data_IF_015690179577
#
_entry.id   IF_015690179577
#
_cell.length_a   1.000
_cell.length_b   1.000
_cell.length_c   1.000
_cell.angle_alpha   90.00
_cell.angle_beta   90.00
_cell.angle_gamma   90.00
#
_symmetry.space_group_name_H-M   'P 1'
#
loop_
_entity.id
_entity.type
_entity.pdbx_description
1 polymer ?
#
# COMPACT_ATOMS: atom_id res chain seq x y z
N UNK A 1 -25.20 -32.20 -12.50
CA UNK A 1 -25.50 -30.71 -12.89
C UNK A 1 -24.95 -29.88 -13.12
N UNK A 2 -25.37 -29.65 -14.14
CA UNK A 2 -23.50 -28.21 -14.85
C UNK A 2 -23.64 -26.78 -13.83
N UNK A 3 -22.20 -26.72 -13.08
CA UNK A 3 -21.88 -25.76 -12.48
C UNK A 3 -22.14 -24.84 -13.24
N UNK A 4 -22.99 -23.54 -13.01
CA UNK A 4 -22.91 -22.06 -13.23
C UNK A 4 -21.82 -21.54 -12.74
N UNK A 5 -20.49 -21.36 -13.64
CA UNK A 5 -19.63 -20.99 -13.16
C UNK A 5 -19.93 -19.62 -12.92
N UNK A 6 -20.54 -18.75 -11.72
CA UNK A 6 -20.69 -17.62 -11.55
C UNK A 6 -19.43 -16.67 -11.68
N UNK A 7 -19.73 -15.88 -12.54
CA UNK A 7 -18.33 -14.57 -13.04
C UNK A 7 -18.36 -13.87 -11.89
N UNK A 8 -17.57 -14.04 -11.28
CA UNK A 8 -17.26 -12.94 -9.97
C UNK A 8 -17.26 -11.93 -10.64
N UNK A 9 -17.96 -10.82 -10.67
CA UNK A 9 -17.67 -9.35 -11.11
C UNK A 9 -16.38 -8.80 -10.23
N UNK A 10 -16.24 -8.97 -8.96
CA UNK A 10 -15.24 -8.41 -8.05
C UNK A 10 -14.52 -8.95 -7.45
N UNK A 11 -14.34 -10.88 -7.86
CA UNK A 11 -12.90 -11.79 -7.18
C UNK A 11 -12.23 -12.40 -7.93
N UNK A 12 -11.18 -12.93 -7.37
CA UNK A 12 -10.06 -13.85 -7.60
C UNK A 12 -10.57 -14.96 -7.45
N UNK A 13 -12.35 -15.35 -7.36
CA UNK A 13 -12.53 -16.87 -6.64
C UNK A 13 -11.97 -16.95 -5.63
N UNK A 14 -11.34 -16.61 -4.87
CA UNK A 14 -11.10 -16.51 -3.02
C UNK A 14 -12.59 -17.06 -2.21
N UNK A 15 -12.42 -17.92 -1.15
CA UNK A 15 -13.15 -17.61 -0.14
C UNK A 15 -13.24 -16.00 0.11
N UNK A 16 -14.45 -15.84 0.77
CA UNK A 16 -14.71 -14.43 1.22
C UNK A 16 -14.36 -14.66 2.92
N UNK A 17 -14.27 -13.30 3.48
CA UNK A 17 -13.81 -13.22 4.95
C UNK A 17 -14.61 -12.54 5.27
N UNK A 18 -15.23 -12.39 6.64
CA UNK A 18 -16.03 -11.97 7.05
C UNK A 18 -15.74 -11.84 8.57
N UNK A 19 -16.07 -10.76 9.33
CA UNK A 19 -15.85 -10.13 11.13
C UNK A 19 -16.80 -10.43 11.60
N UNK A 20 -17.25 -11.18 12.25
CA UNK A 20 -18.34 -11.72 13.30
C UNK A 20 -17.97 -11.48 14.45
N UNK A 21 -19.28 -11.15 15.63
CA UNK A 21 -19.09 -11.43 17.16
C UNK A 21 -18.71 -12.95 17.26
N UNK A 22 -17.59 -13.50 18.22
CA UNK A 22 -17.74 -14.68 18.34
C UNK A 22 -18.80 -15.22 18.92
N UNK A 23 -19.81 -14.82 19.93
CA UNK A 23 -20.86 -14.84 20.56
C UNK A 23 -22.26 -15.10 19.66
N UNK A 24 -22.26 -14.73 18.84
CA UNK A 24 -23.21 -14.65 17.89
C UNK A 24 -22.84 -15.48 16.51
N UNK A 25 -21.63 -15.67 16.33
CA UNK A 25 -21.39 -17.34 15.71
C UNK A 25 -21.27 -18.45 16.45
N UNK A 26 -21.27 -18.18 17.57
CA UNK A 26 -21.22 -19.72 18.02
C UNK A 26 -23.07 -19.96 18.53
N UNK A 27 -23.78 -18.96 19.13
CA UNK A 27 -25.24 -19.45 18.64
C UNK A 27 -25.63 -19.74 17.77
N UNK A 28 -25.50 -18.78 16.33
CA UNK A 28 -26.12 -19.14 15.51
C UNK A 28 -25.39 -19.76 13.82
N UNK A 29 -23.93 -20.05 14.72
CA UNK A 29 -23.38 -20.99 13.29
C UNK A 29 -23.00 -19.97 11.78
N UNK A 30 -23.56 -20.89 10.68
CA UNK A 30 -23.71 -20.26 9.50
C UNK A 30 -24.64 -19.18 9.10
N UNK A 31 -25.64 -19.37 10.21
CA UNK A 31 -27.00 -18.21 9.69
C UNK A 31 -26.03 -16.52 10.31
N UNK A 32 -24.85 -16.58 10.82
CA UNK A 32 -24.08 -15.30 11.68
C UNK A 32 -23.69 -14.59 10.48
N UNK A 33 -22.84 -14.77 8.97
CA UNK A 33 -22.70 -14.38 8.34
C UNK A 33 -23.40 -13.19 7.63
N UNK A 34 -25.24 -13.52 7.82
CA UNK A 34 -25.85 -12.35 7.30
C UNK A 34 -25.61 -11.26 8.51
N UNK A 35 -25.16 -11.15 9.67
CA UNK A 35 -24.90 -10.32 10.46
C UNK A 35 -23.59 -10.15 10.12
N UNK A 36 -22.73 -10.13 9.14
CA UNK A 36 -21.20 -9.58 9.10
C UNK A 36 -20.93 -8.32 9.45
N UNK A 37 -20.12 -7.70 10.47
CA UNK A 37 -19.60 -6.47 10.39
C UNK A 37 -18.99 -6.01 9.44
N UNK A 38 -18.51 -6.79 8.87
CA UNK A 38 -17.71 -6.30 7.85
C UNK A 38 -16.60 -7.64 6.87
N UNK A 39 -16.46 -7.36 5.57
CA UNK A 39 -16.47 -8.78 4.58
C UNK A 39 -15.08 -8.52 3.98
N UNK A 40 -13.84 -8.52 4.47
CA UNK A 40 -12.39 -7.25 3.79
C UNK A 40 -11.91 -9.26 2.94
N UNK A 41 -11.10 -8.39 2.04
CA UNK A 41 -10.18 -9.27 0.88
C UNK A 41 -9.49 -9.73 1.87
N UNK A 42 -8.83 -11.20 1.29
CA UNK A 42 -7.51 -11.87 2.30
C UNK A 42 -6.52 -10.42 2.46
N UNK A 43 -6.08 -9.91 1.71
CA UNK A 43 -4.86 -9.36 1.58
C UNK A 43 -5.33 -8.19 2.97
N UNK A 44 -6.70 -7.44 2.84
CA UNK A 44 -6.75 -6.38 4.44
C UNK A 44 -7.09 -7.41 5.09
N UNK A 45 -7.71 -8.64 5.68
CA UNK A 45 -7.76 -9.32 6.62
C UNK A 45 -6.86 -9.75 6.80
N UNK A 46 -5.85 -9.75 5.98
CA UNK A 46 -4.34 -9.80 7.26
C UNK A 46 -3.52 -8.76 7.47
N UNK A 47 -3.98 -7.60 6.82
CA UNK A 47 -3.30 -6.41 7.28
C UNK A 47 -3.78 -5.68 8.60
N UNK A 48 -5.15 -5.82 8.40
CA UNK A 48 -6.00 -5.50 9.64
C UNK A 48 -7.05 -5.72 10.43
N UNK A 49 -7.08 -7.25 10.26
CA UNK A 49 -7.71 -7.96 10.47
C UNK A 49 -7.19 -9.59 11.29
N UNK A 50 -6.09 -9.47 11.32
CA UNK A 50 -5.27 -10.39 11.16
C UNK A 50 -5.12 -11.08 13.01
N UNK A 51 -5.09 -12.13 13.04
CA UNK A 51 -4.95 -13.12 14.52
C UNK A 51 -4.24 -11.69 15.56
N UNK A 52 -5.07 -11.36 16.59
CA UNK A 52 -4.82 -10.46 17.96
C UNK A 52 -5.07 -8.73 16.97
N UNK A 53 -5.59 -8.80 15.86
CA UNK A 53 -5.70 -7.55 15.25
C UNK A 53 -6.53 -6.46 16.50
N UNK A 54 -6.39 -5.49 16.45
CA UNK A 54 -7.55 -4.68 17.06
C UNK A 54 -8.05 -3.92 16.51
N UNK A 55 -9.32 -3.85 16.71
CA UNK A 55 -10.41 -3.36 15.99
C UNK A 55 -11.69 -2.16 17.01
N UNK A 56 -12.05 -0.76 16.62
CA UNK A 56 -12.97 -0.46 16.90
C UNK A 56 -13.93 -0.48 16.35
N UNK A 57 -15.23 -1.00 16.81
CA UNK A 57 -16.18 -0.84 15.80
C UNK A 57 -17.59 -0.31 17.31
N UNK A 58 -18.59 0.78 16.50
CA UNK A 58 -19.09 1.49 17.24
C UNK A 58 -19.02 1.95 18.66
N UNK A 59 -17.97 2.61 18.70
CA UNK A 59 -17.43 2.32 19.80
C UNK A 59 -17.09 1.65 20.55
N UNK A 60 -16.90 0.42 20.61
CA UNK A 60 -17.03 -0.84 21.40
C UNK A 60 -15.32 -1.64 20.66
N UNK A 61 -14.72 -1.68 21.91
CA UNK A 61 -13.06 -2.44 21.21
C UNK A 61 -13.30 -4.44 21.32
N UNK A 62 -12.55 -4.17 20.30
CA UNK A 62 -13.06 -5.90 19.56
C UNK A 62 -11.40 -6.27 19.23
N UNK A 63 -10.84 -7.49 19.95
CA UNK A 63 -9.89 -8.08 19.24
C UNK A 63 -10.51 -9.62 18.42
N UNK A 64 -9.45 -9.77 17.23
CA UNK A 64 -9.97 -10.88 16.13
C UNK A 64 -8.64 -12.21 17.13
N UNK A 65 -9.65 -13.39 18.17
CA UNK A 65 -9.13 -14.18 18.74
C UNK A 65 -9.31 -15.64 17.67
N UNK A 66 -10.05 -15.80 16.71
CA UNK A 66 -9.45 -16.81 15.87
C UNK A 66 -10.08 -16.51 14.35
N UNK A 67 -9.40 -17.13 13.19
CA UNK A 67 -9.63 -17.61 11.95
C UNK A 67 -10.23 -18.93 11.80
N UNK A 68 -11.33 -18.90 11.51
CA UNK A 68 -12.45 -20.27 11.52
C UNK A 68 -12.57 -20.27 10.14
N UNK A 69 -12.47 -21.39 8.99
CA UNK A 69 -13.03 -21.81 7.94
C UNK A 69 -14.30 -22.60 8.05
N UNK A 70 -15.45 -21.96 7.36
CA UNK A 70 -16.46 -22.30 7.23
C UNK A 70 -16.53 -22.82 5.60
N UNK A 71 -16.57 -23.94 5.09
CA UNK A 71 -17.27 -24.39 3.50
C UNK A 71 -15.90 -23.67 3.01
N UNK A 72 -16.01 -22.75 1.87
CA UNK A 72 -15.11 -22.22 1.22
C UNK A 72 -15.10 -20.84 1.33
N UNK A 73 -15.75 -19.79 2.45
CA UNK A 73 -15.52 -19.04 3.54
C UNK A 73 -14.50 -19.03 4.66
N UNK A 74 -14.12 -17.40 5.30
CA UNK A 74 -13.97 -17.64 6.63
C UNK A 74 -14.21 -16.42 7.76
N UNK A 75 -14.91 -16.68 8.44
CA UNK A 75 -15.42 -16.17 9.77
C UNK A 75 -13.86 -15.62 10.91
N UNK A 76 -13.91 -14.61 10.51
CA UNK A 76 -12.68 -13.93 11.59
C UNK A 76 -13.53 -13.12 13.16
N UNK A 77 -13.31 -14.12 14.25
CA UNK A 77 -13.84 -14.07 15.28
C UNK A 77 -13.49 -13.17 16.12
N UNK A 78 -14.13 -11.97 16.25
CA UNK A 78 -14.11 -10.89 17.41
C UNK A 78 -14.65 -11.19 18.78
N UNK A 79 -13.47 -11.14 19.80
CA UNK A 79 -13.28 -11.19 20.72
C UNK A 79 -13.65 -9.91 21.60
N UNK A 80 -14.52 -9.80 22.45
CA UNK A 80 -14.96 -7.86 22.99
C UNK A 80 -13.87 -7.85 24.02
N UNK A 81 -13.04 -7.54 24.06
CA UNK A 81 -11.40 -6.36 24.92
C UNK A 81 -11.92 -5.00 25.36
N UNK A 82 -11.01 -4.91 26.51
CA UNK A 82 -10.91 -3.37 26.86
C UNK A 82 -9.48 -3.17 26.52
N UNK A 83 -9.23 -2.18 25.37
CA UNK A 83 -7.76 -1.29 25.34
C UNK A 83 -8.25 -0.04 25.03
N UNK A 84 -6.59 0.73 25.47
CA UNK A 84 -6.86 1.84 24.96
C UNK A 84 -7.42 2.54 23.59
N UNK A 85 -8.69 3.52 23.08
CA UNK A 85 -8.95 3.36 21.94
C UNK A 85 -7.95 4.31 20.57
N UNK A 86 -6.75 4.90 21.62
CA UNK A 86 -5.84 5.26 20.98
C UNK A 86 -4.75 4.05 19.96
N UNK A 87 -4.56 3.02 20.36
CA UNK A 87 -3.76 2.35 20.70
C UNK A 87 -4.62 1.24 19.09
N UNK A 88 -3.88 1.16 17.99
CA UNK A 88 -4.34 0.08 17.02
C UNK A 88 -3.50 -1.38 16.64
N UNK A 89 -4.09 -1.85 16.06
CA UNK A 89 -2.84 -3.08 14.98
C UNK A 89 -2.87 -3.05 13.62
N UNK A 90 -1.25 -3.22 13.09
CA UNK A 90 -1.55 -3.08 11.78
C UNK A 90 -0.05 -4.04 11.13
N UNK A 91 -0.35 -5.24 10.50
CA UNK A 91 0.04 -6.16 9.91
C UNK A 91 1.34 -5.70 8.44
N UNK A 92 2.17 -6.45 9.08
CA UNK A 92 3.41 -6.30 7.95
C UNK A 92 2.37 -6.59 6.03
N UNK A 93 3.36 -6.63 5.62
CA UNK A 93 3.51 -7.22 4.16
C UNK A 93 4.64 -7.62 3.82
N UNK A 94 4.92 -8.22 2.80
CA UNK A 94 6.05 -8.44 1.79
C UNK A 94 5.93 -8.46 0.68
N UNK A 95 5.31 -8.03 -0.85
CA UNK A 95 5.15 -8.76 -1.62
C UNK A 95 6.41 -8.81 -2.67
N UNK A 96 6.44 -9.86 -3.35
CA UNK A 96 7.61 -10.47 -4.16
C UNK A 96 6.87 -10.59 -5.57
N UNK A 97 7.43 -10.34 -6.56
CA UNK A 97 7.29 -10.23 -7.75
C UNK A 97 7.91 -11.08 -8.56
N UNK A 98 7.75 -12.15 -9.24
CA UNK A 98 8.21 -13.09 -9.74
C UNK A 98 8.22 -12.62 -11.45
N UNK A 99 8.88 -12.02 -12.53
CA UNK A 99 8.88 -11.97 -13.85
C UNK A 99 8.91 -13.15 -14.40
N UNK A 100 7.74 -13.36 -15.29
CA UNK A 100 7.53 -14.64 -15.96
C UNK A 100 7.88 -14.08 -17.36
N UNK A 101 6.88 -13.89 -18.24
CA UNK A 101 7.42 -13.47 -19.81
C UNK A 101 6.85 -11.74 -19.56
N UNK A 102 7.98 -11.58 -20.25
CA UNK A 102 8.46 -10.26 -20.77
C UNK A 102 8.62 -9.59 -21.70
N UNK A 103 8.49 -8.59 -22.50
CA UNK A 103 8.39 -7.61 -23.21
C UNK A 103 10.42 -7.60 -23.00
N UNK A 104 11.23 -7.16 -24.63
CA UNK A 104 12.34 -6.77 -24.32
C UNK A 104 12.74 -5.25 -23.91
N UNK A 105 13.79 -5.34 -23.03
CA UNK A 105 14.06 -3.82 -22.74
C UNK A 105 13.71 -2.59 -23.29
N UNK A 106 12.61 -1.22 -22.85
CA UNK A 106 13.28 -0.19 -23.76
C UNK A 106 13.67 0.91 -22.90
N UNK A 107 14.92 1.23 -23.63
CA UNK A 107 15.35 1.79 -22.55
C UNK A 107 15.82 3.64 -23.33
N UNK A 108 15.81 4.39 -22.25
CA UNK A 108 15.85 6.05 -22.73
C UNK A 108 16.06 6.57 -21.31
N UNK A 109 17.59 7.37 -21.69
CA UNK A 109 17.95 8.16 -20.55
C UNK A 109 18.53 7.01 -19.09
N UNK A 110 17.97 7.33 -18.52
CA UNK A 110 17.93 6.68 -16.58
C UNK A 110 17.19 5.89 -16.76
N UNK A 111 16.31 5.59 -17.58
CA UNK A 111 15.32 4.59 -17.49
C UNK A 111 14.99 3.45 -18.48
N UNK A 112 14.68 2.02 -18.10
CA UNK A 112 14.19 0.98 -18.86
C UNK A 112 12.87 0.60 -18.48
N UNK A 113 12.30 0.24 -19.58
CA UNK A 113 10.73 -0.29 -19.03
C UNK A 113 10.90 -1.48 -20.14
N UNK A 114 9.62 -2.29 -19.10
CA UNK A 114 9.30 -3.69 -20.44
C UNK A 114 7.81 -4.18 -19.58
N UNK A 115 6.79 -4.36 -20.68
CA UNK A 115 5.26 -5.10 -19.71
C UNK A 115 5.44 -6.38 -20.30
N UNK A 116 4.99 -7.04 -19.49
CA UNK A 116 4.36 -8.88 -19.60
C UNK A 116 3.40 -9.18 -17.84
N UNK A 117 3.63 -10.62 -18.23
CA UNK A 117 3.07 -11.42 -17.25
C UNK A 117 4.03 -11.63 -15.87
N UNK A 118 3.73 -11.81 -14.92
CA UNK A 118 4.46 -12.22 -13.49
C UNK A 118 3.46 -12.76 -12.61
N UNK A 119 4.10 -13.14 -11.84
CA UNK A 119 3.64 -13.95 -10.50
C UNK A 119 3.95 -13.39 -9.39
N UNK A 120 2.74 -12.72 -8.86
CA UNK A 120 2.63 -11.93 -7.65
C UNK A 120 2.41 -13.01 -6.01
N UNK A 121 3.99 -12.47 -4.84
CA UNK A 121 3.24 -13.55 -3.70
C UNK A 121 3.54 -12.64 -2.76
N UNK A 122 2.38 -12.95 -1.84
CA UNK A 122 2.63 -11.91 -0.34
C UNK A 122 2.92 -12.68 0.58
N UNK A 123 3.63 -12.27 1.65
CA UNK A 123 4.48 -12.58 2.73
C UNK A 123 3.43 -11.80 3.95
N UNK A 124 3.38 -12.29 5.16
CA UNK A 124 2.70 -11.56 6.37
C UNK A 124 3.11 -11.56 7.52
N UNK A 125 4.55 -11.51 7.63
CA UNK A 125 5.70 -12.15 8.62
C UNK A 125 4.97 -11.46 10.01
N UNK A 126 4.14 -10.60 10.38
CA UNK A 126 3.95 -10.57 11.76
C UNK A 126 2.92 -9.21 11.99
N UNK A 127 2.74 -8.40 13.03
CA UNK A 127 2.18 -7.16 12.69
C UNK A 127 2.85 -5.64 14.10
N UNK A 128 2.43 -4.82 14.05
CA UNK A 128 2.87 -3.86 14.94
C UNK A 128 1.38 -3.47 15.78
N UNK A 129 1.88 -2.95 16.95
CA UNK A 129 0.67 -2.31 17.60
C UNK A 129 1.43 -0.93 18.17
N UNK A 130 0.38 -0.15 17.41
CA UNK A 130 0.83 1.65 17.45
C UNK A 130 -0.31 2.02 18.00
N UNK A 131 0.39 3.37 18.48
CA UNK A 131 -0.92 4.35 19.89
C UNK A 131 -0.87 5.72 18.34
N UNK A 132 -1.77 6.00 18.19
CA UNK A 132 -2.08 7.30 17.64
C UNK A 132 -1.63 8.74 19.56
N UNK A 133 -0.78 9.15 19.13
CA UNK A 133 -0.44 10.92 20.20
C UNK A 133 -0.49 11.63 19.57
N UNK A 134 -1.43 13.14 20.08
CA UNK A 134 -0.97 14.20 19.81
C UNK A 134 0.22 14.77 20.42
N UNK A 135 1.50 15.20 18.98
CA UNK A 135 2.63 15.68 19.27
C UNK A 135 2.59 17.27 18.72
N UNK A 136 3.33 18.18 19.82
CA UNK A 136 4.12 19.13 18.90
C UNK A 136 4.85 19.29 18.38
N UNK A 137 5.04 19.50 17.01
CA UNK A 137 5.95 19.50 16.46
C UNK A 137 6.01 20.55 15.03
N UNK A 138 7.30 20.74 14.42
CA UNK A 138 7.48 22.08 13.92
C UNK A 138 6.88 21.20 12.08
N UNK A 139 6.36 22.42 11.62
CA UNK A 139 5.78 21.90 10.21
C UNK A 139 6.65 21.74 8.98
N UNK A 140 8.08 22.00 9.34
CA UNK A 140 9.10 21.94 7.98
C UNK A 140 10.21 21.15 8.37
N UNK A 141 10.66 20.75 9.90
CA UNK A 141 11.63 19.95 10.00
C UNK A 141 10.84 18.80 10.32
N UNK A 142 9.97 18.63 11.52
CA UNK A 142 9.21 17.74 11.93
C UNK A 142 10.09 17.73 13.54
N UNK A 143 10.79 18.38 14.05
CA UNK A 143 11.68 18.66 15.23
C UNK A 143 10.39 19.03 16.30
N UNK A 144 10.10 17.89 17.60
CA UNK A 144 9.82 18.27 18.68
C UNK A 144 10.33 19.35 19.66
N UNK A 145 9.28 20.59 20.03
CA UNK A 145 10.41 21.28 21.10
C UNK A 145 10.84 20.98 22.25
N UNK A 146 11.69 21.11 22.63
CA UNK A 146 12.12 20.89 24.40
C UNK A 146 10.50 21.03 25.03
N UNK A 147 10.48 19.91 25.78
CA UNK A 147 9.41 20.32 26.79
C UNK A 147 9.25 21.41 27.93
N UNK A 148 8.68 22.09 27.99
CA UNK A 148 8.78 23.60 28.78
C UNK A 148 9.05 24.60 28.27
N UNK A 149 8.77 24.84 26.41
CA UNK A 149 9.54 25.86 26.23
C UNK A 149 7.99 25.93 25.25
N UNK A 150 7.45 27.09 25.54
CA UNK A 150 6.31 27.59 24.95
C UNK A 150 6.86 28.76 23.62
N UNK A 151 7.57 28.30 22.80
CA UNK A 151 7.33 28.57 21.30
C UNK A 151 6.62 28.39 20.70
N UNK A 152 5.94 29.40 19.73
CA UNK A 152 5.19 28.95 18.41
C UNK A 152 6.33 29.03 17.34
N UNK A 153 7.89 28.89 17.55
CA UNK A 153 8.62 28.89 15.98
C UNK A 153 9.87 27.41 16.51
N UNK A 154 9.81 26.81 15.50
CA UNK A 154 10.93 25.89 15.86
C UNK A 154 12.09 26.40 15.93
N UNK A 155 13.18 26.50 16.65
CA UNK A 155 14.88 26.63 17.15
C UNK A 155 15.77 26.21 16.06
N UNK A 156 15.09 25.30 15.51
CA UNK A 156 16.53 24.75 14.13
C UNK A 156 15.88 25.61 12.83
N UNK A 157 14.69 25.60 12.78
CA UNK A 157 14.40 26.37 11.04
C UNK A 157 13.32 27.45 10.79
N UNK A 158 12.90 27.99 12.24
CA UNK A 158 12.10 29.10 12.07
C UNK A 158 10.68 28.81 11.70
N UNK A 159 10.32 27.45 11.46
CA UNK A 159 9.20 26.82 11.00
C UNK A 159 7.92 27.23 12.10
N UNK A 160 6.42 27.04 12.30
CA UNK A 160 5.42 26.95 12.84
C UNK A 160 5.06 25.90 13.75
N UNK A 161 5.22 25.49 14.70
CA UNK A 161 5.24 24.76 15.93
C UNK A 161 3.55 24.34 15.71
N UNK A 162 2.75 22.97 15.58
CA UNK A 162 1.66 23.04 15.52
C UNK A 162 1.17 21.33 16.07
N UNK A 163 0.05 21.39 16.45
CA UNK A 163 -0.16 19.49 16.94
C UNK A 163 -0.44 19.08 15.61
N UNK A 164 0.31 17.99 15.77
CA UNK A 164 -0.20 17.11 15.28
C UNK A 164 -0.26 15.70 15.37
N UNK A 165 -1.19 14.74 14.93
CA UNK A 165 -1.58 13.41 15.30
C UNK A 165 -0.29 12.41 14.77
N UNK A 166 0.49 11.74 15.30
CA UNK A 166 1.70 11.00 15.06
C UNK A 166 1.17 9.59 15.76
N UNK A 167 1.39 8.49 14.61
CA UNK A 167 1.44 7.37 14.95
C UNK A 167 3.16 6.75 15.48
N UNK A 168 3.00 6.04 16.68
CA UNK A 168 3.79 5.84 17.31
C UNK A 168 3.93 4.53 17.78
N UNK A 169 4.93 3.82 17.35
CA UNK A 169 5.30 2.33 17.08
C UNK A 169 5.56 1.68 18.87
N UNK A 170 4.55 1.19 19.42
CA UNK A 170 4.38 0.49 20.59
C UNK A 170 5.15 -0.89 20.56
N UNK A 171 5.06 -1.51 20.04
CA UNK A 171 5.43 -3.34 19.93
C UNK A 171 5.72 -3.67 18.26
N UNK A 172 6.45 -4.66 18.22
CA UNK A 172 5.87 -5.12 16.97
C UNK A 172 6.21 -6.98 16.95
N UNK A 173 5.03 -7.31 16.74
CA UNK A 173 5.24 -8.62 16.67
C UNK A 173 5.29 -9.66 15.76
N UNK A 174 6.15 -10.80 15.53
CA UNK A 174 6.34 -11.53 14.42
C UNK A 174 5.64 -12.85 14.60
N UNK A 175 5.05 -13.78 13.67
CA UNK A 175 4.42 -14.95 13.82
C UNK A 175 5.55 -16.04 13.51
N UNK A 176 5.42 -17.18 14.32
CA UNK A 176 6.71 -18.63 14.15
C UNK A 176 6.45 -18.80 12.71
N UNK A 177 5.33 -18.91 12.07
CA UNK A 177 4.94 -19.23 11.19
C UNK A 177 4.55 -18.62 9.89
N UNK A 178 5.21 -17.60 8.84
CA UNK A 178 4.87 -16.74 7.95
C UNK A 178 3.87 -17.16 7.32
N UNK A 179 3.19 -16.25 7.31
CA UNK A 179 1.99 -16.74 5.94
C UNK A 179 1.94 -16.53 4.94
N UNK A 180 2.33 -16.89 3.47
CA UNK A 180 2.20 -16.85 2.34
C UNK A 180 1.00 -16.88 1.49
N UNK A 181 0.78 -16.30 0.69
CA UNK A 181 -0.18 -16.12 -0.12
C UNK A 181 0.32 -17.19 -1.39
N UNK A 182 -1.09 -17.76 -1.60
CA UNK A 182 -0.91 -18.44 -2.94
C UNK A 182 -0.64 -17.54 -3.94
N UNK A 183 0.13 -18.08 -4.85
CA UNK A 183 0.98 -16.92 -5.85
C UNK A 183 -0.20 -16.85 -7.43
N UNK A 184 -0.30 -15.81 -7.36
CA UNK A 184 -1.04 -15.47 -8.68
C UNK A 184 -0.72 -14.86 -9.74
N UNK A 185 -0.81 -15.47 -10.91
CA UNK A 185 -0.25 -14.58 -12.18
C UNK A 185 -1.34 -13.45 -12.32
N UNK A 186 -0.66 -12.43 -13.10
CA UNK A 186 -1.10 -10.59 -13.33
C UNK A 186 -0.28 -10.05 -14.76
N UNK A 187 -1.09 -8.76 -15.07
CA UNK A 187 -0.03 -8.10 -16.01
C UNK A 187 1.23 -7.31 -14.92
N UNK A 188 2.10 -6.93 -15.12
CA UNK A 188 3.50 -6.49 -15.03
C UNK A 188 4.14 -5.95 -15.84
N UNK A 189 4.06 -4.49 -15.03
CA UNK A 189 5.20 -3.73 -15.85
C UNK A 189 6.27 -3.30 -14.40
N UNK A 190 7.63 -3.43 -15.28
CA UNK A 190 8.99 -3.23 -14.58
C UNK A 190 9.15 -2.13 -14.60
N UNK A 191 9.96 -1.35 -14.18
CA UNK A 191 10.46 -0.17 -14.19
C UNK A 191 11.84 0.30 -13.76
N UNK A 192 13.20 0.35 -14.66
CA UNK A 192 14.65 -0.07 -14.03
C UNK A 192 14.88 1.67 -14.24
N UNK A 193 15.39 2.43 -12.88
CA UNK A 193 15.49 3.91 -12.51
C UNK A 193 17.09 3.68 -11.98
N UNK A 194 17.58 4.22 -12.68
CA UNK A 194 19.33 4.51 -12.53
C UNK A 194 19.53 5.66 -11.99
N UNK A 195 19.05 5.53 -10.33
CA UNK A 195 19.39 6.76 -10.26
C UNK A 195 18.84 6.33 -8.09
N UNK A 196 19.20 7.35 -7.34
CA UNK A 196 19.38 6.80 -5.97
C UNK A 196 17.88 6.66 -5.53
N UNK A 197 17.64 6.74 -4.37
CA UNK A 197 16.44 5.47 -3.47
C UNK A 197 15.19 7.06 -3.53
N UNK A 198 15.97 7.96 -2.87
CA UNK A 198 14.58 8.61 -3.09
C UNK A 198 14.44 9.37 -4.51
N UNK A 199 14.93 9.37 -5.76
CA UNK A 199 14.41 9.56 -6.81
C UNK A 199 13.54 8.49 -7.09
N UNK A 200 14.14 7.24 -6.99
CA UNK A 200 12.68 5.87 -7.22
C UNK A 200 11.81 6.07 -6.38
N UNK A 201 11.98 6.72 -4.79
CA UNK A 201 10.27 6.89 -4.13
C UNK A 201 9.64 8.15 -4.91
N UNK A 202 10.35 9.18 -5.17
CA UNK A 202 9.44 10.05 -5.91
C UNK A 202 8.55 9.58 -7.26
N UNK A 203 9.46 9.07 -7.84
CA UNK A 203 8.84 8.28 -9.55
C UNK A 203 7.93 7.36 -9.41
N UNK A 204 7.88 6.63 -8.45
CA UNK A 204 6.79 5.71 -7.44
C UNK A 204 5.88 5.76 -7.52
N UNK A 205 5.78 7.01 -5.90
CA UNK A 205 4.73 7.69 -5.85
C UNK A 205 3.92 8.83 -6.98
N UNK A 206 4.20 9.28 -7.88
CA UNK A 206 4.14 10.18 -8.63
C UNK A 206 3.84 9.33 -9.82
N UNK A 207 3.85 8.10 -10.12
CA UNK A 207 3.20 7.30 -11.31
C UNK A 207 2.15 6.78 -10.17
N UNK A 208 2.19 5.94 -9.03
CA UNK A 208 1.22 5.46 -8.38
C UNK A 208 -0.16 6.33 -8.43
N UNK A 209 -0.16 7.91 -8.48
CA UNK A 209 -1.07 8.75 -8.51
C UNK A 209 -1.34 9.12 -9.71
N UNK A 210 -0.71 8.94 -11.00
CA UNK A 210 -1.27 9.23 -12.39
C UNK A 210 -1.56 8.16 -12.81
N UNK A 211 -1.24 6.99 -12.76
CA UNK A 211 -1.66 5.53 -13.30
C UNK A 211 -3.40 5.36 -13.16
N UNK A 212 -3.90 5.66 -12.18
CA UNK A 212 -4.93 5.85 -12.19
C UNK A 212 -5.69 6.66 -12.94
N UNK A 213 -5.69 7.75 -13.34
CA UNK A 213 -6.30 8.95 -14.11
C UNK A 213 -5.79 8.54 -15.45
N UNK A 214 -4.80 8.07 -15.70
CA UNK A 214 -4.05 7.75 -16.91
C UNK A 214 -5.12 7.04 -17.48
N UNK A 215 -5.69 5.45 -17.32
CA UNK A 215 -5.67 4.73 -18.05
C UNK A 215 -7.01 4.13 -17.04
N UNK A 216 -7.44 4.91 -16.55
CA UNK A 216 -9.39 5.10 -16.23
C UNK A 216 -9.59 3.73 -14.99
N UNK A 217 -8.28 3.68 -13.96
CA UNK A 217 -8.43 2.04 -13.27
C UNK A 217 -8.70 2.76 -11.62
N UNK A 218 -9.13 1.87 -10.71
CA UNK A 218 -9.30 2.16 -9.17
C UNK A 218 -8.08 1.92 -8.76
N UNK A 219 -6.90 2.87 -7.91
CA UNK A 219 -6.05 2.75 -6.76
C UNK A 219 -5.63 1.44 -6.62
N UNK A 220 -7.03 0.98 -5.50
CA UNK A 220 -7.22 -0.69 -5.75
C UNK A 220 -6.56 -1.56 -6.62
N UNK A 221 -6.63 -1.37 -7.86
CA UNK A 221 -6.67 -2.60 -8.92
C UNK A 221 -5.13 -2.48 -9.27
N UNK A 222 -3.93 -1.25 -8.47
CA UNK A 222 -2.86 -1.41 -8.64
C UNK A 222 -1.77 -1.55 -7.68
N UNK A 223 -1.07 -2.44 -7.66
CA UNK A 223 0.45 -2.86 -6.62
C UNK A 223 1.22 -1.82 -7.13
N UNK A 224 2.44 -2.05 -6.50
CA UNK A 224 3.85 -1.48 -6.31
C UNK A 224 4.70 -2.62 -5.47
N UNK A 225 5.92 -3.25 -5.71
CA UNK A 225 6.79 -3.47 -4.83
C UNK A 225 8.42 -3.02 -5.81
N UNK A 226 9.40 -3.12 -4.99
CA UNK A 226 10.54 -3.03 -5.11
C UNK A 226 11.05 -4.30 -6.23
N UNK A 227 11.53 -4.69 -6.45
CA UNK A 227 12.63 -5.81 -6.85
C UNK A 227 13.61 -5.90 -5.70
N UNK A 228 13.52 -7.63 -5.57
CA UNK A 228 13.95 -8.11 -4.15
C UNK A 228 15.70 -7.78 -4.03
N UNK A 229 16.54 -7.65 -5.34
CA UNK A 229 17.81 -7.87 -5.55
C UNK A 229 18.38 -6.45 -5.64
N UNK A 230 17.54 -5.55 -6.37
CA UNK A 230 17.60 -4.14 -6.78
C UNK A 230 16.76 -3.06 -6.43
N UNK A 231 16.48 -2.38 -5.50
CA UNK A 231 15.58 -1.45 -4.92
C UNK A 231 15.27 -0.31 -5.81
N UNK A 232 16.17 -0.30 -7.09
CA UNK A 232 16.10 0.67 -7.82
C UNK A 232 15.35 -0.02 -9.27
N UNK A 233 15.13 -0.84 -8.86
CA UNK A 233 13.31 -1.79 -10.09
C UNK A 233 12.03 -1.85 -9.46
N UNK A 234 11.16 -1.33 -9.88
CA UNK A 234 9.81 -0.83 -9.45
C UNK A 234 9.31 -1.86 -10.52
N UNK A 235 7.84 -2.98 -9.77
CA UNK A 235 7.22 -3.96 -10.50
C UNK A 235 5.69 -2.80 -10.05
N UNK A 236 4.99 -2.49 -10.67
CA UNK A 236 3.42 -2.30 -11.01
C UNK A 236 2.94 -3.29 -11.43
N UNK A 237 2.26 -3.93 -10.88
CA UNK A 237 1.09 -4.99 -10.91
C UNK A 237 -0.19 -4.71 -10.78
N UNK A 238 -0.78 -5.24 -11.62
CA UNK A 238 -2.24 -5.51 -11.00
C UNK A 238 -2.83 -6.46 -10.05
N UNK A 239 -3.58 -6.10 -8.90
CA UNK A 239 -4.15 -6.30 -7.79
C UNK A 239 -5.09 -7.34 -8.11
N UNK A 240 -5.36 -8.07 -8.80
CA UNK A 240 -6.05 -9.09 -9.53
C UNK A 240 -5.81 -10.38 -10.47
N UNK A 241 -6.25 -11.58 -10.14
CA UNK A 241 -5.88 -12.86 -10.41
C UNK A 241 -6.19 -12.43 -12.02
N UNK A 242 -5.28 -13.16 -12.99
CA UNK A 242 -5.41 -13.09 -14.19
C UNK A 242 -5.15 -11.88 -15.05
N UNK A 243 -5.24 -11.01 -14.19
CA UNK A 243 -5.22 -9.54 -14.65
C UNK A 243 -6.34 -9.03 -15.43
N UNK A 244 -6.65 -7.61 -15.29
CA UNK A 244 -7.25 -6.77 -15.91
C UNK A 244 -7.17 -6.48 -17.32
N UNK A 245 -6.31 -6.08 -17.28
CA UNK A 245 -5.40 -5.75 -18.59
C UNK A 245 -4.91 -4.11 -18.95
N UNK A 246 -4.87 -3.76 -17.55
CA UNK A 246 -4.03 -2.19 -17.29
C UNK A 246 -2.82 -2.14 -17.50
N UNK A 247 -1.87 -3.02 -17.13
CA UNK A 247 -0.78 -2.94 -17.38
C UNK A 247 0.25 -2.70 -18.72
N UNK A 248 -0.39 -3.46 -19.68
CA UNK A 248 -0.11 -2.96 -21.15
C UNK A 248 -0.90 -1.46 -21.87
N UNK A 249 -1.75 -0.69 -21.03
CA UNK A 249 -2.34 0.36 -21.06
C UNK A 249 -1.55 1.21 -20.39
N UNK A 250 -1.08 1.03 -19.63
CA UNK A 250 0.19 1.93 -18.72
C UNK A 250 1.27 1.80 -19.56
N UNK A 251 2.19 0.86 -19.74
CA UNK A 251 3.67 0.86 -20.53
C UNK A 251 2.81 1.94 -22.28
N UNK A 252 2.03 1.92 -22.98
CA UNK A 252 1.48 2.68 -23.87
C UNK A 252 1.48 4.09 -23.09
N UNK A 253 0.62 4.48 -21.94
CA UNK A 253 0.76 5.56 -21.87
C UNK A 253 2.13 6.01 -21.25
N UNK A 254 3.15 5.65 -20.79
CA UNK A 254 4.29 5.96 -20.01
C UNK A 254 4.71 7.42 -20.98
N UNK A 255 4.66 7.50 -22.26
CA UNK A 255 5.60 9.06 -22.77
C UNK A 255 3.86 9.97 -22.25
N UNK A 256 3.19 10.11 -21.95
CA UNK A 256 2.46 11.16 -21.38
C UNK A 256 2.26 10.93 -19.55
N UNK A 257 2.18 10.55 -18.92
CA UNK A 257 2.71 9.70 -17.59
C UNK A 257 3.99 10.24 -17.07
N UNK A 258 5.04 10.23 -17.82
CA UNK A 258 6.48 10.77 -17.64
C UNK A 258 6.36 12.25 -17.87
N UNK A 259 5.78 12.90 -19.54
CA UNK A 259 5.75 13.98 -19.31
C UNK A 259 4.71 14.79 -18.14
N UNK A 260 3.78 14.35 -17.70
CA UNK A 260 2.53 14.34 -16.74
C UNK A 260 3.51 14.17 -15.07
N UNK A 261 4.47 13.68 -14.84
CA UNK A 261 5.22 13.69 -13.50
C UNK A 261 6.68 14.44 -13.38
N UNK A 262 6.56 15.30 -14.85
CA UNK A 262 7.72 16.03 -14.64
C UNK A 262 7.16 17.25 -14.12
N UNK A 263 5.88 17.86 -15.19
CA UNK A 263 5.08 18.74 -14.81
C UNK A 263 4.73 18.49 -12.93
N UNK A 264 4.48 17.86 -12.13
CA UNK A 264 4.35 17.46 -10.90
C UNK A 264 5.71 17.92 -10.05
N UNK A 265 6.70 17.05 -10.41
CA UNK A 265 8.17 17.13 -9.69
C UNK A 265 8.60 18.68 -9.83
N UNK A 266 8.16 19.35 -10.92
CA UNK A 266 8.80 20.82 -11.35
C UNK A 266 7.57 21.64 -10.42
N UNK A 267 6.27 21.39 -10.18
CA UNK A 267 5.52 22.37 -9.72
C UNK A 267 6.12 23.07 -8.31
N UNK A 268 6.46 24.25 -7.84
CA UNK A 268 7.12 25.53 -6.90
C UNK A 268 6.57 24.99 -5.31
N UNK A 269 5.19 24.43 -5.47
CA UNK A 269 4.45 24.17 -4.14
C UNK A 269 5.11 23.73 -3.07
N UNK A 270 6.08 22.65 -2.99
CA UNK A 270 6.99 22.66 -1.98
C UNK A 270 8.49 21.26 -2.48
N UNK A 271 9.47 21.72 -1.54
CA UNK A 271 10.64 20.94 -1.60
C UNK A 271 10.87 19.49 -1.84
N UNK A 272 9.75 19.21 -1.06
CA UNK A 272 9.95 17.46 -0.12
C UNK A 272 8.72 16.94 -0.56
N UNK A 273 8.16 17.23 -1.62
CA UNK A 273 6.58 16.54 -1.85
C UNK A 273 5.82 16.56 -1.17
N UNK A 274 4.35 17.18 -1.75
CA UNK A 274 3.10 17.44 -1.26
C UNK A 274 2.16 16.45 -1.72
N UNK A 275 0.74 16.38 -1.13
CA UNK A 275 -0.45 16.46 -2.04
C UNK A 275 -0.67 16.61 -3.36
N UNK A 276 -0.07 17.70 -3.45
CA UNK A 276 -0.50 18.44 -4.78
C UNK A 276 0.29 17.86 -5.81
N UNK A 277 1.66 17.43 -5.49
CA UNK A 277 2.53 17.16 -6.30
C UNK A 277 3.15 16.16 -6.71
N UNK A 278 3.65 15.28 -5.70
CA UNK A 278 4.51 13.63 -5.74
C UNK A 278 3.63 12.88 -4.52
N UNK A 279 2.93 13.69 -3.96
CA UNK A 279 2.72 12.78 -2.38
C UNK A 279 3.57 12.80 -1.58
N UNK A 280 3.76 11.65 -0.72
CA UNK A 280 4.72 11.34 0.37
C UNK A 280 5.07 10.05 0.62
N UNK A 281 6.37 9.95 0.39
CA UNK A 281 6.69 8.09 0.29
C UNK A 281 5.98 7.19 1.27
N UNK A 282 5.65 6.53 0.60
CA UNK A 282 5.10 5.12 0.77
C UNK A 282 6.39 4.47 1.99
N UNK A 283 7.16 4.12 1.80
CA UNK A 283 8.55 3.78 2.13
C UNK A 283 9.33 4.11 2.93
N UNK A 284 8.89 5.80 3.41
CA UNK A 284 9.62 6.03 4.69
C UNK A 284 10.64 7.11 4.44
N UNK A 285 11.18 7.01 2.80
CA UNK A 285 12.74 7.43 2.28
C UNK A 285 11.97 9.14 1.99
N UNK A 286 13.17 9.97 2.35
CA UNK A 286 12.59 11.27 1.93
C UNK A 286 12.74 11.25 0.10
N UNK A 287 11.90 12.49 -0.54
CA UNK A 287 11.52 12.33 -1.73
C UNK A 287 12.45 13.28 -2.69
N UNK A 288 12.92 13.51 -3.45
CA UNK A 288 13.94 14.12 -4.26
C UNK A 288 13.36 14.37 -5.97
N UNK A 289 12.60 15.48 -5.48
CA UNK A 289 11.61 16.17 -7.33
C UNK A 289 12.64 16.51 -8.08
N UNK A 290 13.63 17.05 -7.57
CA UNK A 290 14.61 17.89 -8.81
C UNK A 290 15.11 16.09 -9.25
N UNK A 291 16.06 15.70 -8.32
CA UNK A 291 16.80 14.52 -9.31
C UNK A 291 15.57 13.71 -10.30
N UNK A 292 14.31 13.37 -9.72
CA UNK A 292 13.23 13.04 -10.68
C UNK A 292 13.04 13.97 -11.92
N UNK A 293 12.67 14.88 -11.32
CA UNK A 293 12.43 15.69 -13.14
C UNK A 293 13.43 15.67 -13.87
N UNK A 294 15.07 15.68 -13.13
CA UNK A 294 16.47 15.51 -14.03
C UNK A 294 16.17 13.93 -14.95
N UNK A 295 15.78 13.10 -13.98
CA UNK A 295 16.04 11.89 -14.72
C UNK A 295 14.77 11.93 -15.88
N UNK A 296 13.64 12.60 -16.02
CA UNK A 296 12.21 12.86 -16.45
C UNK A 296 12.42 13.49 -17.92
N UNK A 297 13.70 14.56 -17.79
CA UNK A 297 13.94 15.43 -18.61
C UNK A 297 14.96 14.81 -19.87
N UNK A 298 15.28 13.88 -19.31
CA UNK A 298 16.58 13.02 -19.98
C UNK A 298 15.28 12.14 -20.99
N UNK A 299 14.60 11.19 -20.13
CA UNK A 299 13.67 10.51 -20.94
C UNK A 299 12.61 11.26 -22.53
N UNK A 300 12.72 12.64 -21.85
CA UNK A 300 11.45 13.30 -22.54
C UNK A 300 12.62 14.03 -23.80
N UNK A 301 13.57 14.34 -23.50
CA UNK A 301 14.36 14.69 -24.68
C UNK A 301 15.32 13.53 -25.72
N UNK A 302 14.90 12.28 -25.65
CA UNK A 302 15.09 11.19 -26.00
C UNK A 302 13.84 11.00 -27.51
N UNK A 303 13.28 11.97 -27.14
CA UNK A 303 12.22 11.79 -28.74
C UNK A 303 11.30 10.68 -28.78
N UNK A 304 10.88 10.11 -27.69
CA UNK A 304 9.81 9.19 -27.27
C UNK A 304 8.25 9.63 -27.32
#
# INVERSE_FOLDING_TARGET
SSDSQRWSLRGDGSGKFYTLERRTFECEGAAAFKFALDSPSEHYARLEKHLRARTLLEGETFEVGEWRKVGQDTALLLDKVEFDPAEFTRGFARVVVKPLEMTPWKVSGELATRVGRGEVTRAYPGYGIFRRKSVRACRDCDLEPELGVMSYRCAACGGALEDKLRTQTVSKHYFDAVHVSAPFETGVLELGINSGPKVVATLEQTLLKLIPLAVVCDPADLGVAARADHENYLFFFENFRGGLGIMPLVHAALPVLFKKALELCRKPCCVKGCYECVARSSRGEGLDKSGAAGVLEGWVSDGF
#
